data_IF_752624517485
#
_entry.id   IF_752624517485
#
_cell.length_a   1.000
_cell.length_b   1.000
_cell.length_c   1.000
_cell.angle_alpha   90.00
_cell.angle_beta   90.00
_cell.angle_gamma   90.00
#
_symmetry.space_group_name_H-M   'P 1'
#
loop_
_entity.id
_entity.type
_entity.pdbx_description
1 polymer ?
#
# COMPACT_ATOMS: atom_id res chain seq x y z
N UNK A 1 -12.90 1.85 24.42
CA UNK A 1 -13.37 3.32 24.22
C UNK A 1 -12.81 4.42 23.47
N UNK A 2 -11.81 4.80 24.42
CA UNK A 2 -10.97 5.73 23.70
C UNK A 2 -10.12 6.35 22.56
N UNK A 3 -10.42 5.06 22.08
CA UNK A 3 -9.58 5.06 20.42
C UNK A 3 -10.25 5.26 19.77
N UNK A 4 -11.62 5.17 19.45
CA UNK A 4 -12.57 5.88 18.92
C UNK A 4 -12.98 6.93 18.35
N UNK A 5 -12.61 7.97 19.91
CA UNK A 5 -13.26 9.02 20.19
C UNK A 5 -11.76 10.06 19.15
N UNK A 6 -10.76 9.83 19.64
CA UNK A 6 -9.86 10.16 18.74
C UNK A 6 -9.64 10.57 17.52
N UNK A 7 -10.39 9.22 16.57
CA UNK A 7 -10.41 9.57 15.04
C UNK A 7 -11.48 10.30 15.05
N UNK A 8 -12.64 9.83 15.50
CA UNK A 8 -14.20 10.50 15.13
C UNK A 8 -14.19 12.42 15.37
N UNK A 9 -13.22 12.34 16.67
CA UNK A 9 -13.34 14.17 16.88
C UNK A 9 -12.53 14.60 16.07
N UNK A 10 -11.46 14.09 15.40
CA UNK A 10 -10.36 15.33 14.57
C UNK A 10 -10.67 15.25 13.25
N UNK A 11 -11.24 14.49 12.57
CA UNK A 11 -11.88 13.82 11.45
C UNK A 11 -13.44 14.04 11.19
N UNK A 12 -14.13 14.41 11.91
CA UNK A 12 -15.63 14.54 11.97
C UNK A 12 -15.78 16.01 10.45
N UNK A 13 -16.76 14.94 9.54
CA UNK A 13 -16.64 16.22 8.09
C UNK A 13 -17.59 17.13 7.89
N UNK A 14 -16.84 18.03 8.73
CA UNK A 14 -16.62 19.31 8.77
C UNK A 14 -15.96 19.99 8.18
N UNK A 15 -15.82 21.04 7.20
CA UNK A 15 -14.38 21.61 6.83
C UNK A 15 -13.85 22.44 7.97
N UNK A 16 -12.83 21.70 8.65
CA UNK A 16 -12.23 21.76 10.18
C UNK A 16 -10.46 22.86 9.21
N UNK A 17 -10.76 23.92 9.72
CA UNK A 17 -9.26 24.68 9.22
C UNK A 17 -8.34 24.17 10.02
N UNK A 18 -8.54 23.47 11.27
CA UNK A 18 -7.84 23.59 12.04
C UNK A 18 -6.46 22.27 11.70
N UNK A 19 -7.30 21.29 10.74
CA UNK A 19 -6.90 19.55 10.05
C UNK A 19 -5.51 20.52 9.30
N UNK A 20 -6.28 21.47 8.17
CA UNK A 20 -4.72 21.75 7.54
C UNK A 20 -3.94 22.36 7.77
N UNK A 21 -4.13 23.25 9.38
CA UNK A 21 -2.98 24.02 9.93
C UNK A 21 -2.82 23.39 10.76
N UNK A 22 -3.14 22.21 11.45
CA UNK A 22 -2.41 20.66 12.27
C UNK A 22 -1.28 19.62 11.50
N UNK A 23 -1.37 19.52 10.08
CA UNK A 23 -1.17 18.49 9.37
C UNK A 23 -0.28 19.07 8.50
N UNK A 24 -1.23 20.13 7.42
CA UNK A 24 -1.13 19.93 5.76
C UNK A 24 0.35 21.07 5.82
N UNK A 25 0.20 22.23 7.00
CA UNK A 25 1.37 23.35 6.89
C UNK A 25 2.58 23.02 7.44
N UNK A 26 2.36 22.45 8.91
CA UNK A 26 3.71 22.09 9.36
C UNK A 26 4.59 20.70 8.81
N UNK A 27 3.24 19.79 7.79
CA UNK A 27 4.10 18.51 7.15
C UNK A 27 4.12 17.35 8.26
N UNK A 28 2.98 17.67 9.31
CA UNK A 28 3.32 17.01 10.49
C UNK A 28 2.57 15.82 10.13
N UNK A 29 3.16 14.40 10.37
CA UNK A 29 2.79 12.80 10.57
C UNK A 29 2.19 13.03 12.04
N UNK A 30 0.94 12.05 11.71
CA UNK A 30 0.53 12.00 13.48
C UNK A 30 1.39 11.09 13.98
N UNK A 31 1.18 11.31 15.56
CA UNK A 31 1.68 10.33 16.35
C UNK A 31 1.17 8.95 16.53
N UNK A 32 2.17 8.39 16.79
CA UNK A 32 1.12 6.50 17.36
C UNK A 32 0.15 6.69 18.30
N UNK A 33 -1.02 5.64 18.06
CA UNK A 33 -2.11 5.30 18.98
C UNK A 33 -1.51 4.59 20.16
N UNK A 34 -1.91 4.87 21.20
CA UNK A 34 -1.29 4.02 22.39
C UNK A 34 -1.80 2.46 22.49
N UNK A 35 -0.90 1.77 22.62
CA UNK A 35 -1.29 0.60 22.14
C UNK A 35 -1.31 -0.10 20.32
N UNK A 36 -1.05 0.83 19.75
CA UNK A 36 -0.88 0.46 18.68
C UNK A 36 0.21 -0.59 18.19
N UNK A 37 0.11 -1.90 17.41
CA UNK A 37 0.83 -2.72 17.16
C UNK A 37 2.08 -1.87 16.44
N UNK A 38 3.65 -2.23 16.74
CA UNK A 38 3.96 -1.02 16.38
C UNK A 38 4.06 -1.61 14.38
N UNK A 39 3.81 -2.67 13.58
CA UNK A 39 3.80 -3.08 12.65
C UNK A 39 2.77 -2.25 11.92
N UNK A 40 1.53 -1.90 12.22
CA UNK A 40 0.69 -0.63 11.92
C UNK A 40 0.74 0.80 11.88
N UNK A 41 1.27 0.86 13.22
CA UNK A 41 2.00 2.37 13.46
C UNK A 41 3.65 2.71 12.10
N UNK A 42 4.16 1.65 12.22
CA UNK A 42 5.03 1.71 11.08
C UNK A 42 4.48 1.87 9.55
N UNK A 43 3.76 1.27 9.07
CA UNK A 43 2.94 1.00 7.61
C UNK A 43 2.21 2.30 7.73
N UNK A 44 1.07 2.94 8.39
CA UNK A 44 0.66 4.21 8.65
C UNK A 44 1.68 5.24 8.37
N UNK A 45 2.52 5.62 9.23
CA UNK A 45 3.60 6.33 8.82
C UNK A 45 4.52 6.35 7.73
N UNK A 46 4.67 5.29 7.23
CA UNK A 46 5.40 5.82 5.63
C UNK A 46 4.20 6.03 4.53
N UNK A 47 2.70 5.75 4.86
CA UNK A 47 1.74 5.87 3.96
C UNK A 47 1.46 7.58 4.42
N UNK A 48 1.62 8.14 5.18
CA UNK A 48 1.45 9.44 5.94
C UNK A 48 2.74 10.42 5.13
N UNK A 49 3.70 9.76 4.70
CA UNK A 49 4.52 11.01 4.23
C UNK A 49 4.36 12.25 3.50
N UNK A 50 4.88 13.20 3.46
CA UNK A 50 4.03 14.44 3.01
C UNK A 50 4.52 13.92 1.64
N UNK A 51 5.67 13.79 1.31
CA UNK A 51 5.96 13.86 0.02
C UNK A 51 5.07 12.38 -0.88
N UNK A 52 4.88 12.75 -1.99
CA UNK A 52 3.76 11.60 -2.39
C UNK A 52 4.62 10.91 -3.05
N UNK A 53 6.26 10.92 -3.01
CA UNK A 53 7.03 10.00 -3.95
C UNK A 53 7.50 8.93 -3.28
N UNK A 54 7.65 9.83 -1.76
CA UNK A 54 8.33 8.74 -0.30
C UNK A 54 7.45 7.93 0.15
N UNK A 55 5.96 7.81 -0.80
CA UNK A 55 5.08 7.10 0.12
C UNK A 55 4.93 5.58 -0.72
N UNK A 56 4.68 4.80 -0.24
CA UNK A 56 5.08 3.11 -0.55
C UNK A 56 3.62 2.98 -1.74
N UNK A 57 3.99 2.45 -2.35
CA UNK A 57 3.12 1.88 -3.54
C UNK A 57 2.13 0.44 -2.92
N UNK A 58 1.06 0.37 -2.88
CA UNK A 58 0.20 -0.82 -2.45
C UNK A 58 0.54 -1.93 -2.99
N UNK A 59 1.50 -2.41 -3.60
CA UNK A 59 2.44 -3.31 -3.92
C UNK A 59 3.04 -3.08 -2.97
N UNK A 60 4.16 -2.55 -2.54
CA UNK A 60 4.97 -2.75 -1.38
C UNK A 60 4.36 -2.88 0.51
N UNK A 61 2.98 -1.90 0.03
CA UNK A 61 2.51 -2.58 1.17
C UNK A 61 2.07 -3.98 1.45
N UNK A 62 1.86 -4.55 0.60
CA UNK A 62 1.33 -5.58 0.31
C UNK A 62 2.30 -6.59 0.54
N UNK A 63 3.67 -6.96 -0.05
CA UNK A 63 5.19 -7.08 0.73
C UNK A 63 5.31 -7.60 2.35
N UNK A 64 4.92 -6.30 2.50
CA UNK A 64 5.14 -6.60 4.08
C UNK A 64 4.28 -6.88 4.85
N UNK A 65 2.97 -7.23 4.46
CA UNK A 65 1.67 -8.20 4.47
C UNK A 65 1.50 -9.47 3.98
N UNK A 66 2.61 -9.54 3.38
CA UNK A 66 2.58 -11.09 2.79
C UNK A 66 3.15 -11.99 3.68
N UNK A 67 3.68 -11.72 4.90
CA UNK A 67 4.19 -12.47 5.63
C UNK A 67 3.29 -13.13 7.28
N UNK A 68 2.36 -12.36 6.69
CA UNK A 68 1.29 -12.02 8.05
C UNK A 68 0.19 -12.35 7.31
N UNK A 69 -0.42 -12.99 5.92
CA UNK A 69 -1.37 -13.70 5.68
C UNK A 69 -1.46 -15.05 5.42
N UNK A 70 -2.51 -15.23 5.10
CA UNK A 70 -2.88 -16.81 4.40
C UNK A 70 -2.42 -16.93 3.09
N UNK A 71 -2.36 -18.14 3.03
CA UNK A 71 -2.42 -18.48 1.10
C UNK A 71 -3.47 -18.78 0.55
N UNK A 72 -4.61 -18.85 1.87
CA UNK A 72 -5.83 -18.48 0.68
C UNK A 72 -6.31 -17.10 0.45
N UNK A 73 -5.86 -16.13 1.40
CA UNK A 73 -5.72 -14.94 0.79
C UNK A 73 -5.01 -14.43 0.08
N UNK A 74 -4.13 -14.58 -0.18
CA UNK A 74 -3.16 -15.07 -1.22
C UNK A 74 -3.57 -15.33 -2.79
N UNK A 75 -4.64 -16.30 -2.49
CA UNK A 75 -5.10 -16.95 -3.71
C UNK A 75 -6.25 -16.05 -4.32
N UNK A 76 -7.12 -15.09 -3.64
CA UNK A 76 -8.00 -14.05 -3.53
C UNK A 76 -7.37 -12.66 -3.85
N UNK A 77 -6.20 -12.56 -3.64
CA UNK A 77 -6.09 -11.18 -3.74
C UNK A 77 -5.44 -10.90 -5.42
N UNK A 78 -6.24 -9.80 -5.56
CA UNK A 78 -6.35 -8.91 -6.92
C UNK A 78 -5.18 -9.07 -7.77
N UNK A 79 -3.95 -8.39 -6.62
CA UNK A 79 -2.41 -7.93 -6.91
C UNK A 79 -1.94 -9.39 -7.39
N UNK A 80 -2.09 -10.62 -6.78
CA UNK A 80 -1.14 -11.09 -7.27
C UNK A 80 -1.68 -12.25 -8.14
N UNK A 81 -2.84 -12.14 -8.69
CA UNK A 81 -3.82 -12.67 -9.43
C UNK A 81 -3.49 -12.19 -10.49
N UNK A 82 -3.34 -10.81 -10.75
CA UNK A 82 -2.92 -10.09 -12.03
C UNK A 82 -1.82 -10.07 -12.23
N UNK A 83 -0.69 -10.13 -11.61
CA UNK A 83 0.57 -9.96 -11.14
C UNK A 83 1.36 -11.09 -12.39
N UNK A 84 0.47 -12.41 -11.57
CA UNK A 84 1.27 -13.86 -12.16
C UNK A 84 0.34 -13.75 -13.68
N UNK A 85 -1.05 -12.98 -13.57
CA UNK A 85 -1.70 -13.24 -15.42
C UNK A 85 -0.69 -12.81 -15.62
N UNK A 86 0.29 -11.27 -15.77
CA UNK A 86 0.98 -10.72 -16.34
C UNK A 86 2.08 -11.20 -16.95
N UNK A 87 2.47 -11.23 -15.54
CA UNK A 87 3.88 -12.49 -15.59
C UNK A 87 4.06 -14.08 -16.91
N UNK A 88 2.99 -14.45 -16.95
CA UNK A 88 2.27 -15.52 -17.75
C UNK A 88 2.52 -14.97 -18.88
N UNK A 89 1.27 -13.85 -19.39
CA UNK A 89 1.79 -13.30 -20.60
C UNK A 89 3.32 -12.93 -20.99
N UNK A 90 3.84 -12.24 -20.58
CA UNK A 90 5.08 -11.73 -21.01
C UNK A 90 6.00 -12.67 -21.06
N UNK A 91 6.07 -14.15 -20.52
CA UNK A 91 6.87 -15.07 -20.87
C UNK A 91 6.32 -15.65 -22.01
N UNK A 92 5.13 -15.88 -22.33
CA UNK A 92 4.74 -16.10 -23.37
C UNK A 92 4.76 -15.80 -24.49
N UNK A 93 5.06 -14.07 -24.33
CA UNK A 93 5.58 -13.13 -25.50
C UNK A 93 6.74 -13.11 -25.70
N UNK A 94 8.17 -13.54 -24.73
CA UNK A 94 9.09 -13.88 -25.17
C UNK A 94 10.26 -14.93 -25.61
N UNK A 95 8.84 -16.23 -25.01
CA UNK A 95 9.12 -17.61 -25.67
C UNK A 95 8.61 -17.37 -27.13
N UNK A 96 7.58 -16.72 -27.61
CA UNK A 96 7.03 -16.51 -28.66
C UNK A 96 8.04 -16.07 -29.76
N UNK A 97 8.81 -14.85 -29.17
CA UNK A 97 9.83 -14.00 -30.02
C UNK A 97 11.08 -14.77 -30.63
N UNK A 98 11.41 -16.14 -29.14
CA UNK A 98 12.59 -16.59 -29.72
C UNK A 98 12.03 -17.74 -30.41
N UNK A 99 11.15 -18.45 -30.46
CA UNK A 99 10.54 -19.25 -31.53
C UNK A 99 10.58 -18.55 -33.07
N UNK A 100 10.45 -17.35 -33.16
CA UNK A 100 10.06 -16.75 -34.36
C UNK A 100 11.68 -16.40 -35.09
N UNK A 101 12.28 -15.93 -33.88
CA UNK A 101 13.96 -15.76 -34.24
C UNK A 101 14.38 -17.21 -34.75
N UNK A 102 13.88 -18.22 -33.92
CA UNK A 102 14.88 -18.91 -34.15
C UNK A 102 14.52 -20.29 -35.67
N UNK A 103 13.30 -19.80 -36.07
CA UNK A 103 12.66 -19.82 -37.41
C UNK A 103 13.47 -19.33 -38.53
N UNK A 104 13.95 -18.32 -38.27
CA UNK A 104 14.38 -17.78 -39.17
C UNK A 104 15.90 -17.63 -39.83
N UNK A 105 16.67 -18.97 -39.01
CA UNK A 105 18.14 -19.05 -39.34
C UNK A 105 17.70 -20.69 -40.20
#
# INVERSE_FOLDING_TARGET
MARYIYYHEYYQPIGNPEVFEYNAKPRKVLSGLQGCADFWHHTMKHCWRYNPSDRPSFFQIFICLELHTTEDFKQQLFVLTNYEKLKIRIRWIMNLILQMMMIRI
#
